data_IF_055943074598
#
_entry.id   IF_055943074598
#
_cell.length_a   1.000
_cell.length_b   1.000
_cell.length_c   1.000
_cell.angle_alpha   90.00
_cell.angle_beta   90.00
_cell.angle_gamma   90.00
#
_symmetry.space_group_name_H-M   'P 1'
#
loop_
_entity.id
_entity.type
_entity.pdbx_description
1 polymer ?
#
# COMPACT_ATOMS: atom_id res chain seq x y z
N UNK A 1 37.56 -1.80 24.76
CA UNK A 1 36.76 -2.03 23.15
C UNK A 1 35.27 -1.91 23.34
N UNK A 2 34.95 -1.10 22.67
CA UNK A 2 33.54 -0.95 23.16
C UNK A 2 32.59 0.17 22.05
N UNK A 3 32.12 -1.41 21.41
CA UNK A 3 32.08 -1.21 20.01
C UNK A 3 31.12 -2.45 19.62
N UNK A 4 30.23 -2.84 20.12
CA UNK A 4 29.12 -4.37 20.24
C UNK A 4 27.89 -3.47 20.48
N UNK A 5 27.57 -2.41 20.59
CA UNK A 5 26.28 -2.09 21.05
C UNK A 5 25.71 -0.86 19.65
N UNK A 6 26.55 -0.79 18.62
CA UNK A 6 26.32 -0.25 17.29
C UNK A 6 25.31 -0.91 16.27
N UNK A 7 25.54 -2.03 16.80
CA UNK A 7 24.76 -2.89 15.55
C UNK A 7 23.36 -2.68 16.18
N UNK A 8 22.60 -1.85 15.78
CA UNK A 8 21.33 -1.53 15.98
C UNK A 8 20.09 -2.50 15.76
N UNK A 9 19.67 -3.39 17.37
CA UNK A 9 18.43 -3.56 17.14
C UNK A 9 17.38 -2.54 15.79
N UNK A 10 17.25 -2.92 14.69
CA UNK A 10 16.19 -2.32 13.74
C UNK A 10 15.35 -3.75 13.61
N UNK A 11 14.90 -3.95 15.13
CA UNK A 11 13.55 -4.65 15.04
C UNK A 11 12.69 -3.47 14.84
N UNK A 12 12.43 -3.13 13.33
CA UNK A 12 11.30 -2.19 13.00
C UNK A 12 9.84 -2.51 13.82
N UNK A 13 9.14 -1.94 14.62
CA UNK A 13 8.49 -1.67 15.30
C UNK A 13 6.64 -2.85 14.55
N UNK A 14 6.48 -3.55 15.40
CA UNK A 14 6.08 -4.55 14.68
C UNK A 14 4.29 -4.58 14.43
N UNK A 15 3.81 -4.89 14.00
CA UNK A 15 2.54 -4.46 13.35
C UNK A 15 2.00 -4.00 14.10
N UNK A 16 1.18 -4.29 15.08
CA UNK A 16 0.44 -4.28 16.29
C UNK A 16 1.10 -2.28 16.75
N UNK A 17 2.24 -2.41 17.13
CA UNK A 17 2.81 -1.00 17.01
C UNK A 17 2.72 -0.15 16.06
N UNK A 18 2.52 -0.27 14.95
CA UNK A 18 2.46 0.69 13.88
C UNK A 18 1.20 1.18 13.62
N UNK A 19 0.16 0.08 13.91
CA UNK A 19 -1.12 -0.19 14.00
C UNK A 19 -1.94 0.86 15.05
N UNK A 20 -1.33 0.68 16.20
CA UNK A 20 -1.50 1.35 17.69
C UNK A 20 -1.15 3.06 17.22
N UNK A 21 0.20 3.38 16.94
CA UNK A 21 0.80 4.73 16.40
C UNK A 21 -0.25 5.40 15.96
N UNK A 22 -0.91 4.42 14.68
CA UNK A 22 -1.58 5.20 12.77
C UNK A 22 -2.80 5.52 13.62
N UNK A 23 -3.62 4.78 14.69
CA UNK A 23 -5.08 5.01 15.01
C UNK A 23 -5.06 6.13 16.20
N UNK A 24 -4.11 6.50 17.26
CA UNK A 24 -3.76 7.07 18.50
C UNK A 24 -3.46 8.35 17.54
N UNK A 25 -2.95 8.54 16.47
CA UNK A 25 -2.58 10.00 15.65
C UNK A 25 -3.61 9.93 14.15
N UNK A 26 -4.34 9.30 14.00
CA UNK A 26 -5.59 8.84 13.12
C UNK A 26 -5.88 10.58 13.01
N UNK A 27 -6.01 10.74 11.43
CA UNK A 27 -6.64 12.59 10.94
C UNK A 27 -5.99 13.58 12.12
N UNK A 28 -4.96 13.24 12.63
CA UNK A 28 -4.11 14.52 13.48
C UNK A 28 -3.54 15.31 12.99
N UNK A 29 -3.09 15.03 10.89
CA UNK A 29 -2.47 15.58 10.29
C UNK A 29 -0.58 15.89 11.01
N UNK A 30 -0.83 15.17 11.23
CA UNK A 30 1.07 15.40 12.67
C UNK A 30 2.05 14.98 11.35
N UNK A 31 2.52 15.71 10.64
CA UNK A 31 4.00 15.01 9.43
C UNK A 31 4.91 14.66 10.16
N UNK A 32 5.40 14.94 11.96
CA UNK A 32 6.31 14.12 12.59
C UNK A 32 5.99 13.09 12.41
N UNK A 33 4.98 12.33 13.00
CA UNK A 33 4.77 11.07 13.56
C UNK A 33 4.36 10.02 12.07
N UNK A 34 3.98 10.81 10.82
CA UNK A 34 3.81 10.69 9.62
C UNK A 34 5.09 10.16 8.86
N UNK A 35 5.98 11.40 8.72
CA UNK A 35 7.82 10.98 8.62
C UNK A 35 8.33 9.89 9.14
N UNK A 36 8.38 9.44 10.59
CA UNK A 36 8.56 8.17 11.27
C UNK A 36 7.71 6.83 11.02
N UNK A 37 6.69 7.01 10.30
CA UNK A 37 6.31 5.90 9.70
C UNK A 37 6.35 5.77 8.25
N UNK A 38 6.86 6.81 7.98
CA UNK A 38 7.01 6.72 6.40
C UNK A 38 8.38 5.43 5.83
N UNK A 39 8.00 4.88 4.78
CA UNK A 39 8.87 3.86 4.05
C UNK A 39 10.48 4.11 3.69
N UNK A 40 11.58 3.34 4.23
CA UNK A 40 12.70 3.95 3.92
C UNK A 40 13.24 4.52 2.35
N UNK A 41 13.80 5.18 1.94
CA UNK A 41 13.84 5.38 0.42
C UNK A 41 15.17 4.81 -0.26
N UNK A 42 15.76 3.91 0.61
CA UNK A 42 16.87 3.04 0.26
C UNK A 42 16.54 1.94 -0.07
N UNK A 43 16.93 1.30 -1.24
CA UNK A 43 16.58 -0.13 -1.95
C UNK A 43 16.82 -0.81 -1.14
N UNK A 44 17.86 -1.02 -0.48
CA UNK A 44 18.84 -1.75 0.91
C UNK A 44 17.88 -2.10 2.16
N UNK A 45 17.48 -0.81 2.47
CA UNK A 45 16.58 -1.11 3.89
C UNK A 45 15.19 -1.31 3.74
N UNK A 46 14.79 -1.22 2.44
CA UNK A 46 13.12 -2.28 2.27
C UNK A 46 13.32 -3.63 2.14
N UNK A 47 14.52 -3.82 1.83
CA UNK A 47 14.56 -5.49 1.69
C UNK A 47 15.02 -6.00 2.63
N UNK A 48 14.99 -5.15 4.41
CA UNK A 48 15.20 -5.61 6.03
C UNK A 48 14.01 -5.70 6.42
N UNK A 49 12.84 -5.19 5.57
CA UNK A 49 11.51 -4.38 6.24
C UNK A 49 10.56 -5.76 5.36
N UNK A 50 10.14 -6.40 6.76
CA UNK A 50 9.41 -7.32 6.32
C UNK A 50 7.75 -6.14 5.65
N UNK A 51 7.32 -7.28 4.19
CA UNK A 51 6.38 -6.23 3.42
C UNK A 51 4.75 -6.35 4.14
N UNK A 52 4.08 -6.87 4.66
CA UNK A 52 3.38 -7.19 6.08
C UNK A 52 3.58 -5.37 6.64
N UNK A 53 4.72 -4.98 7.48
CA UNK A 53 5.01 -4.08 7.71
C UNK A 53 4.84 -2.98 6.87
N UNK A 54 5.44 -3.11 6.32
CA UNK A 54 5.61 -1.86 5.20
C UNK A 54 4.52 -1.23 5.11
N UNK A 55 3.78 -2.26 4.70
CA UNK A 55 2.10 -2.19 3.75
C UNK A 55 1.31 -1.02 4.83
N UNK A 56 1.52 -1.67 6.17
CA UNK A 56 1.04 -1.03 7.45
C UNK A 56 1.60 0.22 7.63
N UNK A 57 2.46 0.13 7.60
CA UNK A 57 2.88 1.96 7.90
C UNK A 57 2.97 3.12 6.49
N UNK A 58 2.96 1.81 5.25
CA UNK A 58 1.96 3.24 4.26
C UNK A 58 1.15 3.17 4.48
N UNK A 59 -0.02 2.50 5.14
CA UNK A 59 -1.39 2.98 5.32
C UNK A 59 -1.51 3.62 6.57
N UNK A 60 -0.70 3.42 7.65
CA UNK A 60 -1.11 4.34 8.78
C UNK A 60 -0.74 6.12 8.56
N UNK A 61 0.73 6.22 7.95
CA UNK A 61 1.10 7.33 7.42
C UNK A 61 0.24 8.31 6.77
N UNK A 62 -0.99 7.34 5.58
CA UNK A 62 -1.69 7.75 4.62
C UNK A 62 -3.17 8.19 5.95
N UNK A 63 -3.45 7.19 6.70
CA UNK A 63 -4.38 7.67 7.68
C UNK A 63 -4.21 8.82 8.55
N UNK A 64 -3.11 9.23 9.03
CA UNK A 64 -2.68 10.27 10.01
C UNK A 64 -2.66 11.56 9.00
N UNK A 65 -2.26 11.25 7.77
CA UNK A 65 -2.21 12.73 6.78
C UNK A 65 -3.61 12.39 5.74
N UNK A 66 -4.92 12.58 6.63
CA UNK A 66 -6.25 11.93 5.57
C UNK A 66 -6.85 12.95 4.81
N UNK A 67 -6.16 14.23 4.90
CA UNK A 67 -6.53 15.38 4.17
C UNK A 67 -5.68 15.43 2.60
N UNK A 68 -4.20 14.91 2.70
CA UNK A 68 -3.63 14.94 1.47
C UNK A 68 -4.21 13.35 0.61
N UNK A 69 -4.59 12.57 1.31
CA UNK A 69 -5.12 11.47 0.63
C UNK A 69 -6.02 12.06 -0.96
N UNK A 70 -5.85 11.95 -2.44
CA UNK A 70 -6.34 12.15 -3.16
C UNK A 70 -6.86 11.18 -4.61
N UNK A 71 -8.11 10.89 -5.19
CA UNK A 71 -8.70 9.70 -5.76
C UNK A 71 -7.89 10.00 -7.20
N UNK A 72 -6.32 10.52 -7.11
CA UNK A 72 -5.98 9.92 -8.20
C UNK A 72 -4.67 9.00 -8.66
N UNK A 73 -4.61 8.34 -9.95
CA UNK A 73 -3.96 8.16 -10.62
C UNK A 73 -2.08 8.07 -9.98
N UNK A 74 -1.81 9.71 -10.34
CA UNK A 74 -0.88 10.69 -9.29
C UNK A 74 -0.51 10.56 -8.02
N UNK A 75 -1.61 10.37 -7.63
CA UNK A 75 -1.03 10.76 -5.84
C UNK A 75 -0.41 8.76 -5.23
N UNK A 76 -1.31 7.88 -5.76
CA UNK A 76 -0.77 6.68 -5.79
C UNK A 76 0.33 6.31 -6.14
N UNK A 77 0.70 6.69 -7.43
CA UNK A 77 2.69 6.89 -7.98
C UNK A 77 3.23 7.66 -6.94
N UNK A 78 2.47 8.73 -6.75
CA UNK A 78 3.55 9.71 -5.69
C UNK A 78 3.75 8.88 -4.41
N UNK A 79 3.17 7.93 -3.92
CA UNK A 79 3.06 7.35 -2.88
C UNK A 79 4.75 6.17 -3.01
N UNK A 80 5.06 6.05 -4.20
CA UNK A 80 6.30 5.12 -3.92
C UNK A 80 7.35 5.71 -4.28
N UNK A 81 8.19 5.34 -3.38
CA UNK A 81 9.65 5.88 -3.25
C UNK A 81 10.00 5.50 -4.80
N UNK A 82 11.23 6.85 -4.94
CA UNK A 82 11.71 7.00 -6.40
C UNK A 82 12.64 5.65 -6.79
N UNK A 83 13.21 5.06 -5.51
CA UNK A 83 14.16 4.11 -5.49
C UNK A 83 13.64 2.91 -6.58
N UNK A 84 12.25 2.71 -6.26
CA UNK A 84 11.65 1.58 -6.87
C UNK A 84 10.34 1.84 -7.98
N UNK A 85 10.15 3.39 -7.86
CA UNK A 85 9.96 3.64 -9.35
C UNK A 85 11.04 3.94 -10.28
N UNK A 86 12.10 4.25 -10.34
CA UNK A 86 13.08 4.09 -10.87
C UNK A 86 13.63 2.47 -11.87
N UNK A 87 12.71 1.52 -11.47
CA UNK A 87 13.43 0.11 -11.33
C UNK A 87 12.22 -0.56 -12.18
N UNK A 88 11.42 -0.38 -11.64
CA UNK A 88 9.98 -1.27 -11.94
C UNK A 88 8.98 0.16 -12.12
N UNK A 89 8.54 -0.85 -14.03
CA UNK A 89 7.11 0.30 -14.18
C UNK A 89 6.36 -0.49 -14.30
N UNK A 90 5.57 -0.30 -13.35
CA UNK A 90 4.13 -0.74 -12.33
C UNK A 90 2.94 -1.07 -14.00
N UNK A 91 3.64 -0.32 -15.11
CA UNK A 91 2.47 -0.98 -16.23
C UNK A 91 3.00 -1.63 -17.44
N UNK A 92 4.50 -1.99 -16.87
CA UNK A 92 5.11 -2.65 -17.97
C UNK A 92 5.99 -3.69 -16.87
N UNK A 93 5.22 -4.80 -16.30
CA UNK A 93 5.98 -5.73 -15.71
C UNK A 93 6.17 -7.19 -16.26
N UNK A 94 7.27 -7.59 -17.00
CA UNK A 94 7.28 -8.55 -17.85
C UNK A 94 7.52 -9.38 -16.86
N UNK A 95 8.71 -9.36 -16.21
CA UNK A 95 9.37 -10.30 -15.06
C UNK A 95 9.35 -9.82 -13.35
N UNK A 96 8.91 -10.78 -13.23
CA UNK A 96 8.28 -11.12 -11.72
C UNK A 96 9.77 -11.67 -10.54
N UNK A 97 9.94 -10.32 -10.07
CA UNK A 97 11.05 -10.58 -9.12
C UNK A 97 10.99 -10.54 -7.15
N UNK A 98 11.33 -11.10 -6.93
CA UNK A 98 11.24 -10.54 -5.33
C UNK A 98 11.31 -9.02 -4.88
N UNK A 99 12.28 -8.52 -5.49
CA UNK A 99 12.07 -6.87 -5.25
C UNK A 99 10.85 -6.15 -5.40
N UNK A 100 9.76 -6.81 -6.40
CA UNK A 100 8.08 -6.09 -6.49
C UNK A 100 7.76 -6.74 -5.63
N UNK A 101 7.83 -7.32 -4.69
CA UNK A 101 7.19 -7.96 -2.94
C UNK A 101 7.05 -6.30 -2.58
N UNK A 102 7.80 -5.40 -2.11
CA UNK A 102 7.89 -4.52 -1.77
C UNK A 102 6.68 -3.51 -2.39
N UNK A 103 6.77 -3.44 -3.49
CA UNK A 103 6.10 -2.46 -4.58
C UNK A 103 4.83 -2.82 -4.21
N UNK A 104 4.43 -3.81 -4.54
CA UNK A 104 2.54 -4.26 -4.00
C UNK A 104 2.11 -4.17 -2.95
N UNK A 105 3.37 -4.31 -1.57
CA UNK A 105 2.91 -3.65 -0.26
C UNK A 105 2.50 -2.45 -0.20
N UNK A 106 3.37 -1.35 -0.85
CA UNK A 106 3.42 0.22 -0.67
C UNK A 106 1.94 0.41 -1.47
N UNK A 107 1.68 -0.21 -2.59
CA UNK A 107 0.82 -0.25 -3.47
C UNK A 107 -0.22 -0.41 -2.87
N UNK A 108 -0.50 -1.85 -2.29
CA UNK A 108 -1.09 -2.20 -1.38
C UNK A 108 -1.81 -1.31 -0.14
N UNK A 109 -1.17 -0.69 0.90
CA UNK A 109 -1.22 0.48 2.03
C UNK A 109 -1.78 1.56 1.23
N UNK A 110 -1.66 2.00 0.36
CA UNK A 110 -2.00 3.22 -0.48
C UNK A 110 -3.01 3.34 -0.64
N UNK A 111 -3.65 2.24 -1.81
CA UNK A 111 -4.82 1.37 -1.79
C UNK A 111 -5.82 1.44 -1.46
N UNK A 112 -5.61 0.64 0.02
CA UNK A 112 -6.14 0.10 0.84
C UNK A 112 -6.52 1.72 2.02
N UNK A 113 -5.72 2.61 1.71
CA UNK A 113 -6.05 4.02 2.74
C UNK A 113 -6.94 4.95 1.71
N UNK A 114 -6.72 5.06 0.39
CA UNK A 114 -7.65 5.20 -0.83
C UNK A 114 -9.18 5.17 -0.06
N UNK A 115 -9.60 3.39 -0.35
CA UNK A 115 -10.50 2.69 0.07
C UNK A 115 -11.51 2.95 1.33
N UNK A 116 -10.32 3.37 2.58
CA UNK A 116 -10.90 3.37 4.34
C UNK A 116 -11.42 5.13 3.72
N UNK A 117 -10.90 5.66 2.94
CA UNK A 117 -11.31 7.42 2.87
C UNK A 117 -12.21 7.49 2.73
N UNK A 118 -12.64 6.81 0.94
CA UNK A 118 -13.85 7.39 0.09
C UNK A 118 -14.95 5.76 0.45
N UNK A 119 -14.66 5.18 1.74
CA UNK A 119 -15.51 4.10 1.85
C UNK A 119 -17.04 5.04 1.73
N UNK A 120 -17.95 4.55 1.43
CA UNK A 120 -19.58 4.89 1.01
C UNK A 120 -19.53 6.05 0.34
N UNK A 121 -18.42 6.75 -0.15
CA UNK A 121 -18.81 8.36 -0.50
C UNK A 121 -19.54 8.26 -1.69
N UNK A 122 -18.92 7.05 -2.47
CA UNK A 122 -19.86 7.49 -4.05
C UNK A 122 -18.91 7.81 -5.23
N UNK A 123 -17.65 8.01 -4.90
CA UNK A 123 -16.86 8.80 -5.90
C UNK A 123 -16.36 7.84 -6.73
N UNK A 124 -16.78 8.17 -8.21
CA UNK A 124 -16.57 7.62 -9.15
C UNK A 124 -15.10 7.41 -9.54
N UNK A 125 -14.56 8.73 -9.18
CA UNK A 125 -12.82 8.56 -9.39
C UNK A 125 -11.87 7.87 -8.74
N UNK A 126 -12.52 7.96 -7.87
CA UNK A 126 -11.90 6.76 -6.29
C UNK A 126 -12.23 5.15 -6.76
N UNK A 127 -13.23 4.84 -7.34
CA UNK A 127 -13.69 3.71 -8.19
C UNK A 127 -12.73 3.06 -9.04
N UNK A 128 -12.34 3.80 -10.51
CA UNK A 128 -11.80 3.96 -11.33
C UNK A 128 -10.18 3.78 -11.25
N UNK A 129 -10.11 5.02 -10.11
CA UNK A 129 -8.69 4.32 -9.92
C UNK A 129 -7.91 3.30 -9.24
N UNK A 130 -9.03 2.61 -8.16
CA UNK A 130 -8.75 1.34 -7.37
C UNK A 130 -9.12 0.17 -8.49
N UNK A 131 -10.14 0.06 -9.39
CA UNK A 131 -10.15 -0.48 -10.07
C UNK A 131 -8.92 -0.92 -11.07
N UNK A 132 -8.61 0.37 -11.73
CA UNK A 132 -7.37 0.05 -12.43
C UNK A 132 -6.28 -0.91 -11.84
N UNK A 133 -5.86 -0.50 -10.42
CA UNK A 133 -4.70 -0.47 -9.76
C UNK A 133 -5.11 -2.69 -9.52
N UNK A 134 -6.47 -2.98 -9.37
CA UNK A 134 -6.84 -4.23 -9.43
C UNK A 134 -6.76 -5.20 -10.83
N UNK A 135 -6.87 -4.57 -12.01
CA UNK A 135 -6.69 -5.05 -13.00
C UNK A 135 -5.56 -5.28 -13.16
N UNK A 136 -4.56 -4.59 -13.06
CA UNK A 136 -3.28 -4.87 -13.16
C UNK A 136 -2.71 -5.64 -12.15
N UNK A 137 -3.15 -5.82 -10.85
CA UNK A 137 -2.44 -6.94 -9.99
C UNK A 137 -3.18 -8.05 -10.28
N UNK A 138 -4.77 -8.50 -10.70
CA UNK A 138 -4.79 -9.51 -11.53
C UNK A 138 -4.33 -10.26 -12.83
N UNK A 139 -4.08 -9.50 -13.92
CA UNK A 139 -2.89 -9.75 -15.13
C UNK A 139 -1.46 -10.14 -14.74
N UNK A 140 -0.63 -9.57 -13.57
CA UNK A 140 0.15 -10.20 -12.81
C UNK A 140 -0.05 -11.68 -12.04
N UNK A 141 -0.59 -11.69 -11.36
CA UNK A 141 -1.27 -13.36 -10.99
C UNK A 141 -1.29 -13.96 -11.97
N UNK A 142 -1.86 -13.77 -13.17
CA UNK A 142 -2.03 -14.84 -14.25
C UNK A 142 -0.53 -15.75 -14.82
N UNK A 143 0.29 -14.68 -14.87
CA UNK A 143 1.74 -14.66 -15.26
C UNK A 143 2.29 -16.31 -14.85
N UNK A 144 2.45 -17.02 -15.32
CA UNK A 144 2.87 -18.72 -14.99
C UNK A 144 4.86 -18.13 -14.29
N UNK A 145 4.35 -18.45 -13.20
CA UNK A 145 5.91 -18.64 -12.30
C UNK A 145 6.40 -19.82 -12.14
N UNK A 146 7.57 -20.31 -12.82
CA UNK A 146 8.37 -21.26 -12.64
C UNK A 146 9.59 -21.42 -11.41
N UNK A 147 9.91 -19.82 -11.14
CA UNK A 147 10.71 -19.71 -9.89
C UNK A 147 10.39 -19.22 -8.68
N UNK A 148 11.00 -19.69 -7.54
CA UNK A 148 10.59 -19.54 -6.23
C UNK A 148 10.18 -18.19 -5.70
N UNK A 149 10.96 -16.88 -6.16
CA UNK A 149 11.32 -15.71 -6.24
C UNK A 149 9.42 -15.12 -6.94
N UNK A 150 9.59 -15.50 -7.78
CA UNK A 150 8.54 -15.12 -8.89
C UNK A 150 7.30 -15.25 -8.23
N UNK A 151 7.14 -17.02 -7.29
CA UNK A 151 5.76 -17.02 -6.76
C UNK A 151 5.52 -16.18 -5.68
N UNK A 152 6.92 -15.87 -4.68
CA UNK A 152 6.67 -15.04 -3.93
C UNK A 152 6.40 -13.50 -4.03
N UNK A 153 6.83 -12.95 -5.08
CA UNK A 153 6.06 -12.05 -5.90
C UNK A 153 4.35 -12.10 -6.04
N UNK A 154 4.09 -13.22 -6.96
CA UNK A 154 2.73 -13.53 -6.93
C UNK A 154 1.88 -13.91 -6.03
N UNK A 155 2.31 -14.37 -4.68
CA UNK A 155 1.86 -14.59 -3.15
C UNK A 155 1.54 -13.06 -2.32
N UNK A 156 2.64 -11.83 -2.65
CA UNK A 156 2.04 -10.88 -2.45
C UNK A 156 1.09 -10.00 -3.16
N UNK A 157 0.75 -10.09 -4.18
CA UNK A 157 -0.05 -9.65 -5.11
C UNK A 157 -0.86 -10.21 -4.86
N UNK A 158 -1.75 -11.28 -4.80
CA UNK A 158 -2.63 -11.74 -4.33
C UNK A 158 -2.94 -11.90 -2.90
N UNK A 159 -2.14 -11.34 -1.84
CA UNK A 159 -2.44 -10.85 -0.50
C UNK A 159 -3.08 -9.58 -0.61
N UNK A 160 -2.49 -8.77 -1.22
CA UNK A 160 -2.94 -7.15 -1.43
C UNK A 160 -4.32 -7.29 -2.63
N UNK A 161 -4.50 -7.76 -3.67
CA UNK A 161 -5.93 -8.39 -3.99
C UNK A 161 -6.64 -9.06 -3.58
N UNK A 162 -6.54 -9.66 -2.48
CA UNK A 162 -7.51 -10.44 -1.24
C UNK A 162 -8.19 -8.73 -0.41
N UNK A 163 -7.21 -8.26 -0.27
CA UNK A 163 -7.46 -7.26 0.56
C UNK A 163 -8.32 -5.90 0.00
N UNK A 164 -7.85 -5.45 -1.05
CA UNK A 164 -8.90 -4.45 -1.73
C UNK A 164 -10.33 -5.07 -2.65
N UNK A 165 -10.45 -6.20 -2.64
CA UNK A 165 -11.63 -6.77 -3.33
C UNK A 165 -12.29 -7.10 -1.55
N UNK A 166 -11.88 -7.58 -0.46
CA UNK A 166 -12.79 -6.97 0.76
C UNK A 166 -13.37 -5.65 1.07
N UNK A 167 -12.25 -4.80 0.54
CA UNK A 167 -12.69 -2.97 1.03
C UNK A 167 -13.63 -2.72 -0.34
N UNK A 168 -13.85 -3.26 -1.53
CA UNK A 168 -14.88 -2.85 -2.95
C UNK A 168 -16.15 -2.61 -2.35
N UNK A 169 -16.56 -4.14 -2.08
CA UNK A 169 -17.85 -3.98 -1.42
C UNK A 169 -18.60 -2.43 -0.38
N UNK A 170 -17.90 -2.53 0.21
CA UNK A 170 -18.20 -1.17 1.18
C UNK A 170 -18.02 0.75 0.05
N UNK A 171 -17.55 0.08 -0.84
CA UNK A 171 -17.50 1.04 -1.96
C UNK A 171 -18.69 1.05 -3.08
N UNK A 172 -19.23 -0.15 -3.07
CA UNK A 172 -20.23 -0.55 -4.36
C UNK A 172 -21.85 -0.39 -3.55
N UNK A 173 -21.67 -0.49 -1.95
CA UNK A 173 -23.20 -0.33 -1.22
C UNK A 173 -23.55 1.13 -1.21
N UNK A 174 -22.99 2.00 -1.40
CA UNK A 174 -23.24 3.43 -1.15
C UNK A 174 -23.43 3.84 -2.69
N UNK A 175 -22.60 3.54 -3.59
CA UNK A 175 -23.09 3.74 -5.13
C UNK A 175 -24.18 3.42 -5.72
N UNK A 176 -25.08 1.98 -5.03
CA UNK A 176 -26.34 1.53 -4.94
C UNK A 176 -27.44 2.09 -4.53
N UNK A 177 -27.08 2.80 -3.37
CA UNK A 177 -28.06 4.02 -2.52
C UNK A 177 -27.85 5.02 -2.81
N UNK A 178 -27.08 5.72 -2.98
CA UNK A 178 -27.30 6.73 -4.04
C UNK A 178 -28.08 6.98 -4.86
N UNK A 179 -28.08 5.61 -6.41
CA UNK A 179 -28.98 5.41 -6.92
C UNK A 179 -30.56 5.62 -6.74
N UNK A 180 -30.52 4.59 -5.57
CA UNK A 180 -32.06 4.66 -5.23
C UNK A 180 -32.63 5.72 -4.40
N UNK A 181 -32.08 6.66 -4.05
CA UNK A 181 -32.53 8.11 -3.58
C UNK A 181 -32.97 9.14 -4.86
N UNK A 182 -32.84 9.02 -5.79
CA UNK A 182 -32.88 9.38 -7.01
C UNK A 182 -34.11 9.42 -7.89
N UNK A 183 -34.64 8.14 -7.34
CA UNK A 183 -35.73 7.52 -7.99
C UNK A 183 -36.84 7.26 -7.04
#
# INVERSE_FOLDING_TARGET
MKDSDSIFAFNPPGAGAVLALGLIYLRTENSTIAAKLDTPDSSKLLDYVRPDVLLLRKLCKNLIMWKSIEPTRAWVESQIPVAISERDDINDLQELDSDQVNLFSILGGSCLALAIKFASSGDLTARDTLLHYLDITMIISIIKAENYDEKRAIYSALQTQSLWLSACPLLWRAAVISRLSVV
#
